data_IF_389537668663
#
_entry.id   IF_389537668663
#
_cell.length_a   1.000
_cell.length_b   1.000
_cell.length_c   1.000
_cell.angle_alpha   90.00
_cell.angle_beta   90.00
_cell.angle_gamma   90.00
#
_symmetry.space_group_name_H-M   'P 1'
#
loop_
_entity.id
_entity.type
_entity.pdbx_description
1 polymer ?
#
# COMPACT_ATOMS: atom_id res chain seq x y z
N UNK A 1 8.37 11.08 15.61
CA UNK A 1 8.54 11.36 14.76
C UNK A 1 7.47 11.83 13.89
N UNK A 2 7.83 12.66 12.70
CA UNK A 2 6.12 13.60 12.11
C UNK A 2 6.80 13.93 11.43
N UNK A 3 6.17 13.49 10.03
CA UNK A 3 6.46 13.68 8.61
C UNK A 3 5.15 14.58 8.10
N UNK A 4 5.35 16.04 7.61
CA UNK A 4 3.96 17.08 7.44
C UNK A 4 4.05 17.09 5.91
N UNK A 5 3.26 16.81 4.92
CA UNK A 5 3.52 17.15 3.49
C UNK A 5 2.41 17.71 3.17
N UNK A 6 2.80 18.80 2.35
CA UNK A 6 1.21 19.51 1.60
C UNK A 6 1.98 19.87 0.42
N UNK A 7 2.06 19.59 -0.81
CA UNK A 7 2.92 20.08 -1.76
C UNK A 7 2.11 19.73 -3.34
N UNK A 8 2.05 20.50 -3.94
CA UNK A 8 1.89 21.25 -5.86
C UNK A 8 2.97 20.40 -6.41
N UNK A 9 2.80 19.30 -7.31
CA UNK A 9 3.49 19.57 -8.53
C UNK A 9 2.83 18.74 -9.79
N UNK A 10 3.04 19.97 -10.44
CA UNK A 10 2.40 19.38 -12.38
C UNK A 10 3.56 18.73 -12.89
N UNK A 11 2.46 17.51 -13.52
CA UNK A 11 3.41 16.80 -14.30
C UNK A 11 2.66 16.65 -15.72
N UNK A 12 3.37 15.98 -16.60
CA UNK A 12 2.87 15.70 -17.54
C UNK A 12 1.80 14.90 -17.77
N UNK A 13 0.24 15.21 -17.79
CA UNK A 13 -1.09 14.45 -18.01
C UNK A 13 -1.64 14.71 -16.67
N UNK A 14 -1.42 14.95 -15.29
CA UNK A 14 -2.35 15.54 -14.08
C UNK A 14 -1.21 16.48 -13.08
N UNK A 15 -2.06 16.67 -12.17
CA UNK A 15 -1.17 17.59 -11.02
C UNK A 15 -1.22 16.53 -9.90
N UNK A 16 0.17 16.28 -9.84
CA UNK A 16 0.51 15.93 -7.79
C UNK A 16 -0.18 16.82 -6.98
N UNK A 17 -0.69 16.64 -6.40
CA UNK A 17 -1.64 16.95 -4.77
C UNK A 17 -1.63 16.39 -3.62
N UNK A 18 -0.29 16.36 -3.03
CA UNK A 18 -0.06 15.18 -2.05
C UNK A 18 -0.26 16.19 -0.79
N UNK A 19 -1.18 15.84 0.12
CA UNK A 19 -1.36 16.38 1.63
C UNK A 19 -1.83 15.29 2.61
N UNK A 20 -0.75 14.78 3.52
CA UNK A 20 -1.28 14.49 4.29
C UNK A 20 0.19 14.55 5.82
N UNK A 21 -0.12 13.87 6.90
CA UNK A 21 0.71 13.24 7.93
C UNK A 21 0.86 12.16 8.19
N UNK A 22 2.10 11.88 7.96
CA UNK A 22 2.97 10.60 8.50
C UNK A 22 3.06 10.45 10.63
N UNK A 23 2.59 9.96 11.27
CA UNK A 23 3.14 9.88 12.59
C UNK A 23 3.42 8.61 12.92
N UNK A 24 3.37 7.65 12.67
CA UNK A 24 3.59 5.94 12.81
C UNK A 24 5.07 5.77 12.55
N UNK A 25 5.56 4.71 13.27
CA UNK A 25 6.81 4.04 12.50
C UNK A 25 6.66 3.45 11.23
N UNK A 26 5.48 2.87 11.02
CA UNK A 26 5.43 2.48 9.41
C UNK A 26 3.87 2.88 8.72
N UNK A 27 4.15 3.84 7.25
CA UNK A 27 3.06 4.24 6.96
C UNK A 27 2.83 3.61 5.55
N UNK A 28 2.14 2.88 4.64
CA UNK A 28 1.70 2.90 3.71
C UNK A 28 1.40 4.00 3.14
N UNK A 29 1.85 4.25 1.37
CA UNK A 29 1.10 5.15 0.51
C UNK A 29 0.49 3.74 -0.88
N UNK A 30 -0.29 3.58 -0.59
CA UNK A 30 -1.19 2.62 -1.64
C UNK A 30 -1.85 3.50 -2.74
N UNK A 31 -1.59 2.89 -3.96
CA UNK A 31 -1.86 3.71 -5.24
C UNK A 31 -2.20 3.16 -6.38
N UNK A 32 -2.72 3.09 -7.44
CA UNK A 32 -2.35 2.37 -8.81
C UNK A 32 -0.97 3.16 -9.34
N UNK A 33 -0.45 1.66 -10.04
CA UNK A 33 0.95 2.72 -11.40
C UNK A 33 0.25 3.64 -11.88
N UNK A 34 1.42 4.68 -11.75
CA UNK A 34 1.64 5.90 -12.18
C UNK A 34 0.94 7.05 -11.34
N UNK A 35 0.30 6.49 -10.54
CA UNK A 35 -0.87 7.68 -9.60
C UNK A 35 0.13 9.38 -8.98
N UNK A 36 1.21 8.71 -8.74
CA UNK A 36 1.91 9.99 -7.62
C UNK A 36 3.05 9.48 -6.70
N UNK A 37 2.79 8.37 -6.38
CA UNK A 37 3.91 8.10 -5.08
C UNK A 37 5.14 7.95 -5.11
N UNK A 38 5.64 7.46 -6.14
CA UNK A 38 7.06 7.56 -6.48
C UNK A 38 7.39 9.23 -6.54
N UNK A 39 6.81 10.13 -7.08
CA UNK A 39 6.85 11.51 -7.57
C UNK A 39 6.69 11.86 -5.80
N UNK A 40 6.17 11.75 -5.23
CA UNK A 40 5.76 11.77 -3.49
C UNK A 40 7.31 11.98 -2.92
N UNK A 41 7.64 10.23 -2.87
CA UNK A 41 9.02 10.03 -2.13
C UNK A 41 9.84 11.00 -2.76
N UNK A 42 10.02 11.23 -4.11
CA UNK A 42 11.40 12.22 -4.91
C UNK A 42 11.18 13.34 -4.39
N UNK A 43 9.94 14.24 -4.14
CA UNK A 43 10.04 15.62 -3.56
C UNK A 43 9.86 15.58 -2.41
N UNK A 44 9.84 14.47 -1.51
CA UNK A 44 10.12 14.52 -0.13
C UNK A 44 11.55 14.58 0.18
N UNK A 45 12.54 13.48 -0.64
CA UNK A 45 13.96 13.26 -0.92
C UNK A 45 14.70 14.81 -1.54
N UNK A 46 14.00 15.43 -1.88
CA UNK A 46 14.73 16.95 -2.71
C UNK A 46 15.37 16.65 -3.88
N UNK A 47 14.96 15.15 -4.40
CA UNK A 47 15.43 15.22 -5.64
C UNK A 47 14.67 15.62 -7.19
N UNK A 48 13.38 15.94 -6.90
CA UNK A 48 12.41 16.74 -6.95
C UNK A 48 11.82 17.57 -6.75
N UNK A 49 11.94 18.89 -7.20
CA UNK A 49 11.58 20.59 -6.69
C UNK A 49 9.84 20.52 -6.94
N UNK A 50 9.35 20.33 -5.45
CA UNK A 50 7.85 20.73 -5.69
C UNK A 50 7.61 22.23 -6.19
N UNK A 51 6.21 22.29 -7.01
CA UNK A 51 6.41 23.50 -7.58
C UNK A 51 5.87 24.34 -6.55
N UNK A 52 5.12 23.82 -5.58
CA UNK A 52 4.17 24.83 -4.12
C UNK A 52 3.91 23.92 -3.20
N UNK A 53 3.80 24.10 -2.29
CA UNK A 53 3.60 23.70 -0.29
C UNK A 53 4.83 23.85 0.31
N UNK A 54 4.87 22.69 0.96
CA UNK A 54 5.75 22.74 2.17
C UNK A 54 5.54 21.17 2.81
N UNK A 55 7.08 20.98 3.60
CA UNK A 55 7.35 19.52 3.88
C UNK A 55 8.05 19.80 4.95
N UNK A 56 7.65 19.55 6.19
CA UNK A 56 8.30 19.43 7.62
C UNK A 56 8.68 18.27 8.25
N UNK A 57 9.79 17.75 8.75
CA UNK A 57 9.80 17.09 9.35
C UNK A 57 10.24 16.65 10.57
N UNK A 58 10.14 16.38 11.92
CA UNK A 58 10.07 16.42 12.77
C UNK A 58 10.21 18.48 13.54
N UNK A 59 9.08 18.58 13.07
CA UNK A 59 9.49 20.61 13.12
C UNK A 59 10.42 21.35 11.91
N UNK A 60 11.36 20.36 11.71
CA UNK A 60 12.00 21.20 10.37
C UNK A 60 11.96 21.52 9.30
N UNK A 61 11.78 22.38 8.52
CA UNK A 61 11.12 22.92 7.06
C UNK A 61 12.22 21.87 6.33
N UNK A 62 11.98 21.16 5.23
CA UNK A 62 12.89 20.63 4.38
C UNK A 62 12.43 21.60 2.97
N UNK A 63 11.53 21.58 2.61
CA UNK A 63 10.84 22.86 1.16
C UNK A 63 9.51 23.53 2.09
N UNK A 64 9.92 25.19 1.42
CA UNK A 64 8.45 25.80 1.70
C UNK A 64 8.95 26.95 0.72
N UNK A 65 7.70 26.76 -0.40
CA UNK A 65 7.67 27.43 -1.04
C UNK A 65 7.37 29.01 -1.16
N UNK A 66 6.73 29.36 -0.04
CA UNK A 66 6.34 30.77 0.57
C UNK A 66 7.69 31.38 0.97
N UNK A 67 8.20 30.52 1.82
CA UNK A 67 9.34 30.76 2.71
C UNK A 67 11.06 30.82 1.41
N UNK A 68 10.78 30.51 0.57
CA UNK A 68 12.21 30.31 -0.45
C UNK A 68 13.03 29.11 -0.26
N UNK A 69 12.46 28.14 1.47
CA UNK A 69 13.40 27.39 1.50
C UNK A 69 13.49 25.81 0.81
N UNK A 70 14.16 25.64 0.39
CA UNK A 70 14.51 24.23 -0.54
C UNK A 70 15.91 23.52 0.10
N UNK A 71 15.86 23.00 1.30
CA UNK A 71 17.17 21.80 1.46
C UNK A 71 17.40 20.94 0.13
N UNK A 72 19.01 20.45 0.10
CA UNK A 72 19.20 19.73 -1.05
C UNK A 72 19.60 18.46 -0.30
N UNK A 73 19.12 17.36 -1.36
CA UNK A 73 19.22 15.85 -0.31
C UNK A 73 20.07 15.72 0.85
N UNK A 74 21.27 15.91 0.31
CA UNK A 74 21.84 15.17 1.48
C UNK A 74 21.50 15.86 3.03
N UNK A 75 21.17 17.34 3.25
CA UNK A 75 20.51 18.28 3.94
C UNK A 75 19.59 17.36 5.00
N UNK A 76 18.37 17.00 4.21
CA UNK A 76 17.05 16.24 5.08
C UNK A 76 17.34 15.38 5.49
N UNK A 77 18.18 14.41 5.23
CA UNK A 77 18.15 13.26 6.51
C UNK A 77 17.16 12.33 6.13
N UNK A 78 17.34 11.95 4.98
CA UNK A 78 16.00 11.07 4.28
C UNK A 78 16.82 9.77 3.73
N UNK A 79 16.50 8.71 3.76
CA UNK A 79 17.28 7.90 3.11
C UNK A 79 16.07 7.15 2.15
N UNK A 80 16.49 7.12 1.05
CA UNK A 80 15.58 6.42 -0.17
C UNK A 80 16.28 5.12 -0.80
N UNK A 81 14.91 4.10 -0.21
CA UNK A 81 15.37 3.05 -1.49
C UNK A 81 14.31 3.27 -2.82
N UNK A 82 15.41 3.16 -3.90
CA UNK A 82 14.31 3.05 -5.04
C UNK A 82 14.17 1.82 -5.53
N UNK A 83 12.91 1.69 -6.52
CA UNK A 83 12.13 0.24 -7.18
C UNK A 83 13.61 -0.71 -7.51
N UNK A 84 14.49 -0.12 -8.51
CA UNK A 84 15.54 -0.63 -9.20
C UNK A 84 17.49 -0.93 -7.87
N UNK A 85 16.81 -0.66 -6.52
CA UNK A 85 17.51 -0.85 -5.60
C UNK A 85 18.89 0.24 -5.93
N UNK A 86 19.46 0.96 -7.22
CA UNK A 86 20.17 2.03 -7.64
C UNK A 86 21.60 2.28 -7.31
N UNK A 87 22.03 0.71 -6.90
CA UNK A 87 23.83 0.09 -6.59
C UNK A 87 24.49 0.66 -7.91
N UNK A 88 25.71 1.47 -6.91
CA UNK A 88 26.70 1.41 -8.47
C UNK A 88 27.05 0.08 -8.41
N UNK A 89 27.42 -0.28 -9.91
CA UNK A 89 27.20 -1.60 -10.48
C UNK A 89 28.87 -1.93 -10.42
N UNK A 90 29.86 -0.48 -10.58
CA UNK A 90 31.33 -0.75 -10.70
C UNK A 90 31.80 -0.90 -9.12
N UNK A 91 31.35 -0.80 -8.03
CA UNK A 91 31.60 -0.94 -6.44
C UNK A 91 31.21 -2.23 -5.76
N UNK A 92 31.68 -2.69 -4.94
CA UNK A 92 31.36 -4.08 -4.28
C UNK A 92 30.78 -3.63 -3.08
N UNK A 93 29.73 -4.55 -2.53
CA UNK A 93 28.90 -4.63 -1.61
C UNK A 93 29.36 -3.47 -0.40
N UNK A 94 30.67 -3.96 -0.29
CA UNK A 94 31.21 -2.95 1.06
C UNK A 94 31.36 -1.75 0.86
N UNK A 95 31.63 -1.26 -0.92
CA UNK A 95 31.95 -0.17 -0.96
C UNK A 95 30.83 0.47 -1.06
N UNK A 96 29.28 0.31 -1.89
CA UNK A 96 28.41 0.49 -1.89
C UNK A 96 27.63 0.63 -0.13
N UNK A 97 28.14 0.35 0.54
CA UNK A 97 27.89 0.61 2.05
C UNK A 97 28.33 1.69 2.54
N UNK A 98 29.91 1.95 2.24
CA UNK A 98 30.85 3.24 2.73
C UNK A 98 30.55 3.98 2.04
N UNK A 99 29.63 4.26 0.93
CA UNK A 99 28.97 5.56 -0.02
C UNK A 99 28.17 5.80 1.19
N UNK A 100 27.72 5.43 1.99
CA UNK A 100 26.67 6.21 2.89
C UNK A 100 26.99 6.90 3.84
N UNK A 101 27.93 6.65 4.24
CA UNK A 101 28.92 7.25 5.25
C UNK A 101 30.24 8.56 4.98
N UNK A 102 29.97 8.88 3.40
CA UNK A 102 30.23 9.79 3.09
C UNK A 102 30.30 11.09 4.08
N UNK A 103 29.94 11.74 4.93
CA UNK A 103 29.68 12.66 5.80
C UNK A 103 30.29 12.33 7.38
N UNK A 104 30.81 10.93 7.37
CA UNK A 104 31.64 10.57 8.74
C UNK A 104 33.42 10.93 7.71
N UNK A 105 33.91 11.71 8.59
CA UNK A 105 35.33 12.21 8.51
C UNK A 105 36.13 10.90 9.13
N UNK A 106 36.34 10.53 9.77
CA UNK A 106 37.08 9.53 10.49
C UNK A 106 37.30 8.14 10.00
N UNK A 107 38.02 7.77 9.14
CA UNK A 107 38.19 6.64 8.28
C UNK A 107 37.63 5.07 9.21
N UNK A 108 38.78 5.17 10.50
CA UNK A 108 38.65 4.29 11.46
C UNK A 108 37.10 3.75 12.11
N UNK A 109 36.32 4.92 12.18
CA UNK A 109 34.75 5.12 12.73
C UNK A 109 34.10 4.31 11.25
N UNK A 110 34.17 4.49 10.27
CA UNK A 110 33.56 4.63 9.06
C UNK A 110 34.09 3.30 8.39
N UNK A 111 34.70 2.34 8.64
CA UNK A 111 34.95 1.09 8.66
C UNK A 111 34.61 0.07 9.77
N UNK A 112 34.36 0.27 10.85
CA UNK A 112 33.97 0.11 12.04
C UNK A 112 32.54 0.02 11.76
N UNK A 113 31.44 0.84 11.35
CA UNK A 113 30.58 0.82 11.18
C UNK A 113 29.90 0.29 9.87
N UNK A 114 30.39 0.41 8.92
CA UNK A 114 30.33 -0.28 7.44
C UNK A 114 30.47 -1.75 8.00
N UNK A 115 31.67 -2.67 8.32
CA UNK A 115 31.41 -4.04 9.49
C UNK A 115 30.44 -4.54 9.97
N UNK A 116 30.11 -3.14 11.13
CA UNK A 116 28.66 -3.56 11.85
C UNK A 116 27.56 -3.30 10.90
N UNK A 117 27.36 -3.05 10.17
CA UNK A 117 26.59 -3.00 9.05
C UNK A 117 26.11 -3.75 8.05
N UNK A 118 27.50 -4.64 7.79
CA UNK A 118 27.33 -5.47 6.98
C UNK A 118 26.89 -6.89 7.92
N UNK A 119 27.66 -7.21 9.09
CA UNK A 119 27.07 -7.85 9.90
C UNK A 119 25.60 -8.03 9.78
N UNK A 120 24.96 -7.16 10.63
CA UNK A 120 23.49 -6.81 10.97
C UNK A 120 22.80 -7.07 9.72
N UNK A 121 23.22 -6.95 8.36
CA UNK A 121 22.22 -7.39 7.05
C UNK A 121 23.07 -8.86 6.73
N UNK A 122 23.56 -9.36 7.26
CA UNK A 122 24.42 -10.87 6.70
C UNK A 122 24.95 -10.92 5.66
N UNK A 123 25.75 -9.90 4.90
CA UNK A 123 26.38 -9.73 3.66
C UNK A 123 27.81 -9.69 4.00
N UNK A 124 28.09 -10.21 5.34
CA UNK A 124 30.04 -10.03 5.74
C UNK A 124 30.76 -11.19 4.88
N UNK A 125 30.63 -12.16 4.24
CA UNK A 125 31.17 -13.37 3.15
C UNK A 125 30.41 -12.37 1.46
N UNK A 126 29.77 -11.16 1.22
CA UNK A 126 29.79 -10.98 0.19
C UNK A 126 30.37 -9.74 0.01
N UNK A 127 30.90 -9.11 0.82
CA UNK A 127 31.83 -7.96 1.17
C UNK A 127 32.21 -7.36 -0.38
N UNK A 128 32.86 -8.25 -0.85
CA UNK A 128 34.02 -8.50 -1.66
C UNK A 128 33.30 -8.45 -3.59
N UNK A 129 31.59 -8.99 -3.34
CA UNK A 129 31.15 -9.46 -4.45
C UNK A 129 30.42 -7.57 -5.10
N UNK A 130 30.59 -7.86 -6.93
CA UNK A 130 30.21 -6.93 -7.24
C UNK A 130 28.41 -7.08 -7.26
N UNK A 131 27.20 -5.89 -7.49
CA UNK A 131 26.26 -6.23 -7.53
C UNK A 131 25.37 -7.08 -8.41
N UNK A 132 26.20 -7.38 -10.08
CA UNK A 132 25.48 -8.14 -10.76
C UNK A 132 25.92 -9.93 -10.27
N UNK A 133 26.50 -9.86 -8.94
CA UNK A 133 27.14 -11.43 -8.64
C UNK A 133 26.10 -12.03 -7.24
N UNK A 134 25.13 -11.12 -6.88
CA UNK A 134 24.46 -10.93 -5.71
C UNK A 134 22.43 -11.40 -6.34
N UNK A 135 22.23 -12.15 -5.59
CA UNK A 135 20.79 -12.23 -5.67
C UNK A 135 20.01 -11.21 -5.29
N UNK A 136 18.41 -10.87 -5.74
CA UNK A 136 17.63 -9.46 -5.62
C UNK A 136 17.45 -9.11 -4.56
N UNK A 137 17.41 -10.13 -3.42
CA UNK A 137 17.26 -10.13 -1.84
C UNK A 137 18.60 -9.54 -1.56
N UNK A 138 19.82 -10.09 -1.81
CA UNK A 138 21.08 -9.48 -1.49
C UNK A 138 21.56 -8.45 -1.70
N UNK A 139 21.12 -7.72 -3.35
CA UNK A 139 21.26 -6.52 -3.71
C UNK A 139 19.93 -5.56 -2.53
N UNK A 140 18.77 -5.87 -2.57
CA UNK A 140 17.74 -4.93 -1.55
C UNK A 140 18.53 -4.74 -0.49
N UNK A 141 19.23 -6.13 0.23
CA UNK A 141 20.20 -5.72 1.45
C UNK A 141 21.05 -4.84 1.68
N UNK A 142 21.62 -5.01 0.74
CA UNK A 142 22.98 -4.15 0.35
C UNK A 142 22.28 -2.53 0.23
N UNK A 143 21.79 -2.49 -0.53
CA UNK A 143 20.68 -1.19 -0.83
C UNK A 143 20.31 -0.66 0.64
N UNK A 144 19.75 -1.49 1.28
CA UNK A 144 19.36 -1.10 3.14
C UNK A 144 20.46 -0.94 3.49
N UNK A 145 21.45 -1.76 3.69
CA UNK A 145 22.83 -0.91 3.90
C UNK A 145 23.16 0.04 3.92
N UNK A 146 23.38 0.58 2.67
CA UNK A 146 24.06 1.50 2.51
C UNK A 146 23.28 2.39 2.20
N UNK A 147 21.68 2.66 3.14
CA UNK A 147 20.87 3.34 3.48
C UNK A 147 20.60 3.74 4.81
N UNK A 148 20.87 2.56 5.32
CA UNK A 148 21.22 2.42 7.34
C UNK A 148 22.19 3.33 8.00
N UNK A 149 23.41 2.19 7.40
CA UNK A 149 24.22 2.92 7.58
C UNK A 149 24.67 4.49 8.35
N UNK A 150 23.70 5.28 7.26
CA UNK A 150 23.68 6.78 7.41
C UNK A 150 22.83 7.06 8.60
N UNK A 151 22.08 7.05 9.16
CA UNK A 151 21.07 6.90 10.18
C UNK A 151 20.12 7.90 10.17
N UNK A 152 19.43 7.40 8.79
CA UNK A 152 18.39 8.80 8.68
C UNK A 152 17.21 8.77 9.33
N UNK A 153 16.31 9.87 9.35
CA UNK A 153 15.47 10.36 10.13
C UNK A 153 14.36 9.42 9.54
N UNK A 154 14.05 9.62 8.42
CA UNK A 154 13.14 8.70 8.01
C UNK A 154 13.51 7.77 6.64
N UNK A 155 13.05 6.70 6.89
CA UNK A 155 13.07 5.62 5.72
C UNK A 155 12.25 5.30 4.68
N UNK A 156 12.33 5.73 3.34
CA UNK A 156 11.39 5.64 2.54
C UNK A 156 11.57 4.27 1.64
N UNK A 157 10.85 3.49 1.32
CA UNK A 157 10.70 2.57 -0.04
C UNK A 157 9.91 2.63 -0.93
N UNK A 158 10.34 2.34 -2.35
CA UNK A 158 9.78 2.79 -3.28
C UNK A 158 9.63 1.42 -3.61
N UNK A 159 8.30 0.72 -3.63
CA UNK A 159 8.21 -0.71 -4.57
C UNK A 159 9.34 -1.63 -3.80
N UNK A 160 9.82 -2.10 -2.73
CA UNK A 160 11.09 -2.14 -2.70
C UNK A 160 10.54 -4.20 -3.07
N UNK A 161 10.06 -4.73 -3.22
CA UNK A 161 9.21 -5.82 -3.33
C UNK A 161 9.14 -6.42 -4.75
N UNK A 162 8.92 -5.17 -5.81
CA UNK A 162 8.48 -5.52 -7.12
C UNK A 162 9.59 -6.10 -7.71
N UNK A 163 10.72 -6.46 -7.60
CA UNK A 163 11.74 -7.09 -8.16
C UNK A 163 11.89 -8.19 -8.27
N UNK A 164 11.33 -9.11 -7.28
CA UNK A 164 11.55 -10.39 -6.42
C UNK A 164 10.54 -11.28 -7.12
N UNK A 165 10.24 -12.28 -7.43
CA UNK A 165 9.66 -13.52 -7.66
C UNK A 165 9.10 -13.92 -6.01
N UNK A 166 7.45 -14.52 -6.23
CA UNK A 166 6.44 -14.78 -5.45
C UNK A 166 7.37 -15.42 -3.99
N UNK A 167 8.49 -16.47 -4.25
CA UNK A 167 8.74 -17.35 -3.32
C UNK A 167 10.03 -16.34 -2.26
N UNK A 168 10.81 -15.59 -3.19
CA UNK A 168 12.06 -14.99 -2.35
C UNK A 168 11.44 -13.67 -1.87
N UNK A 169 9.95 -13.26 -1.95
CA UNK A 169 9.18 -12.36 -1.65
C UNK A 169 8.77 -12.22 -0.33
N UNK A 170 8.60 -13.42 0.23
CA UNK A 170 7.96 -13.89 1.49
C UNK A 170 8.94 -13.58 2.29
N UNK A 171 10.01 -14.39 2.25
CA UNK A 171 11.28 -14.57 3.07
C UNK A 171 11.73 -13.03 2.92
N UNK A 172 11.98 -12.68 2.05
CA UNK A 172 12.27 -10.70 2.18
C UNK A 172 11.15 -9.58 2.56
N UNK A 173 10.27 -9.34 2.70
CA UNK A 173 9.62 -9.01 3.36
C UNK A 173 9.31 -9.29 5.18
N UNK A 174 9.40 -10.43 5.60
CA UNK A 174 9.74 -11.29 7.12
C UNK A 174 10.78 -10.07 7.69
N UNK A 175 12.20 -10.17 6.43
CA UNK A 175 13.17 -9.45 6.98
C UNK A 175 12.92 -8.43 7.40
N UNK A 176 12.38 -7.40 5.89
CA UNK A 176 12.36 -5.98 6.22
C UNK A 176 11.19 -5.43 7.21
N UNK A 177 10.25 -6.18 7.30
CA UNK A 177 9.63 -6.29 8.23
C UNK A 177 9.70 -5.87 10.08
N UNK A 178 10.72 -7.15 9.88
CA UNK A 178 11.81 -7.13 11.35
C UNK A 178 12.59 -6.14 11.53
N UNK A 179 13.56 -5.49 10.36
CA UNK A 179 14.15 -4.08 10.40
C UNK A 179 13.40 -2.60 10.30
N UNK A 180 11.82 -2.57 10.10
CA UNK A 180 11.07 -1.87 10.03
C UNK A 180 10.91 -1.52 11.37
N UNK A 181 9.99 -2.71 12.34
CA UNK A 181 9.92 -2.77 13.51
C UNK A 181 11.10 -2.47 14.32
N UNK A 182 12.29 -2.57 13.95
CA UNK A 182 13.80 -1.66 14.85
C UNK A 182 14.35 -0.54 14.20
N UNK A 183 13.45 -0.33 13.09
CA UNK A 183 14.04 1.16 13.06
C UNK A 183 12.92 2.43 13.59
N UNK A 184 13.80 3.23 15.04
CA UNK A 184 13.45 4.25 15.87
C UNK A 184 12.66 5.49 14.84
N UNK A 185 12.27 5.60 14.06
CA UNK A 185 12.40 6.47 12.47
C UNK A 185 11.04 6.41 12.42
N UNK A 186 10.23 7.57 11.67
CA UNK A 186 9.37 7.23 10.32
C UNK A 186 9.67 6.56 9.17
N UNK A 187 8.85 5.76 8.71
CA UNK A 187 8.84 5.03 7.38
C UNK A 187 7.63 4.82 6.56
N UNK A 188 7.83 5.43 5.46
CA UNK A 188 7.13 5.19 4.25
C UNK A 188 7.28 4.02 3.39
N UNK A 189 6.30 3.44 3.31
CA UNK A 189 6.58 2.45 2.12
C UNK A 189 5.26 2.52 1.25
N UNK A 190 5.90 2.69 -0.34
CA UNK A 190 5.09 2.87 -1.24
C UNK A 190 4.61 1.20 -1.67
N UNK A 191 3.70 1.12 -2.51
CA UNK A 191 3.44 -0.19 -2.78
C UNK A 191 1.99 0.24 -3.51
N UNK A 192 1.75 -0.76 -4.62
CA UNK A 192 0.80 -1.28 -5.02
C UNK A 192 -0.22 -2.53 -4.94
N UNK A 193 0.65 -3.20 -4.00
CA UNK A 193 0.26 -4.34 -3.37
C UNK A 193 -0.46 -4.19 -1.75
N UNK A 194 -1.21 -4.83 -1.76
CA UNK A 194 -2.42 -3.88 -1.09
C UNK A 194 -1.98 -5.30 1.01
N UNK A 195 -1.68 -6.21 0.34
CA UNK A 195 -1.22 -7.12 1.15
C UNK A 195 0.35 -6.94 1.89
N UNK A 196 1.08 -6.29 1.00
CA UNK A 196 2.02 -5.88 2.01
C UNK A 196 1.69 -4.62 3.03
N UNK A 197 0.85 -3.74 2.13
CA UNK A 197 0.72 -2.24 3.44
C UNK A 197 -0.49 -3.19 4.30
N UNK A 198 -0.86 -4.08 4.31
CA UNK A 198 -1.67 -4.44 5.25
C UNK A 198 -0.76 -4.99 6.32
N UNK A 199 0.11 -5.78 6.47
CA UNK A 199 1.22 -7.12 7.00
C UNK A 199 1.81 -6.01 7.79
N UNK A 200 3.00 -4.77 6.31
CA UNK A 200 4.30 -4.36 7.10
C UNK A 200 3.71 -3.08 7.69
N UNK A 201 2.32 -1.92 7.71
CA UNK A 201 2.04 -0.87 8.09
C UNK A 201 1.14 -0.09 9.07
N UNK A 202 1.15 0.32 9.75
CA UNK A 202 -0.03 0.74 10.79
C UNK A 202 -0.85 1.32 10.03
N UNK A 203 -0.11 2.83 9.77
CA UNK A 203 -1.21 3.35 9.05
C UNK A 203 -1.08 3.46 7.46
N UNK A 204 -2.14 3.89 6.75
CA UNK A 204 -1.87 3.63 5.30
C UNK A 204 -2.49 5.32 4.67
N UNK A 205 -2.07 5.64 3.39
CA UNK A 205 -2.49 6.79 2.85
C UNK A 205 -3.15 6.05 1.33
N UNK A 206 -4.40 6.53 0.83
CA UNK A 206 -4.59 5.36 -0.02
C UNK A 206 -4.42 6.92 -1.06
N UNK A 207 -4.12 6.63 -2.02
CA UNK A 207 -3.39 7.60 -3.69
C UNK A 207 -4.30 7.46 -5.19
N UNK A 208 -4.87 8.02 -5.49
CA UNK A 208 -5.26 7.69 -7.06
C UNK A 208 -4.99 9.16 -7.50
N UNK A 209 -4.72 9.09 -9.32
CA UNK A 209 -4.49 10.51 -9.84
C UNK A 209 -4.14 11.98 -9.22
N UNK A 210 -3.07 11.60 -8.84
CA UNK A 210 -1.80 12.44 -8.02
C UNK A 210 -2.88 12.98 -6.63
N UNK A 211 -4.14 12.45 -6.18
CA UNK A 211 -5.29 12.92 -5.09
C UNK A 211 -4.88 12.04 -4.00
N UNK A 212 -4.48 12.53 -2.63
CA UNK A 212 -4.45 11.29 -1.51
C UNK A 212 -6.25 11.21 -1.13
N UNK A 213 -7.12 10.18 -1.34
CA UNK A 213 -7.99 9.81 -1.12
C UNK A 213 -8.93 9.52 0.32
N UNK A 214 -7.77 9.06 0.57
CA UNK A 214 -8.12 8.42 2.58
C UNK A 214 -6.37 8.42 3.31
N UNK A 215 -6.84 8.63 4.04
CA UNK A 215 -5.62 8.41 5.27
C UNK A 215 -6.67 7.68 6.53
N UNK A 216 -5.90 6.89 7.09
CA UNK A 216 -5.64 6.96 8.34
C UNK A 216 -5.35 5.22 8.75
N UNK A 217 -5.66 4.93 9.75
CA UNK A 217 -5.64 3.36 10.18
C UNK A 217 -5.39 1.87 9.18
N UNK A 218 -4.32 1.63 9.00
CA UNK A 218 -4.58 0.31 8.15
C UNK A 218 -5.92 -0.27 8.13
N UNK A 219 -6.06 -0.77 9.10
CA UNK A 219 -7.68 -1.85 9.31
C UNK A 219 -8.82 -0.74 8.81
N UNK A 220 -8.70 0.26 9.98
CA UNK A 220 -9.61 1.19 9.58
C UNK A 220 -9.93 1.37 8.03
N UNK A 221 -9.07 2.05 7.35
CA UNK A 221 -9.03 1.93 5.96
C UNK A 221 -9.78 0.75 5.06
N UNK A 222 -9.16 -0.45 5.19
CA UNK A 222 -9.86 -1.81 4.84
C UNK A 222 -11.75 -1.84 4.88
N UNK A 223 -11.54 -1.16 6.54
CA UNK A 223 -12.94 -1.66 6.82
C UNK A 223 -13.47 -0.82 6.55
N UNK A 224 -13.30 0.84 6.12
CA UNK A 224 -14.34 2.20 5.86
C UNK A 224 -13.59 2.88 4.88
N UNK A 225 -13.35 2.43 3.40
CA UNK A 225 -12.54 2.94 2.36
C UNK A 225 -13.42 4.68 2.15
N UNK A 226 -14.57 5.00 2.47
CA UNK A 226 -15.60 5.57 1.82
C UNK A 226 -15.55 6.45 0.23
N UNK A 227 -14.60 5.99 -0.45
CA UNK A 227 -15.03 5.51 -1.96
C UNK A 227 -14.73 4.78 -2.64
N UNK A 228 -14.92 4.41 -4.09
CA UNK A 228 -15.40 3.31 -4.58
C UNK A 228 -13.88 3.34 -5.08
N UNK A 229 -12.93 3.99 -5.18
CA UNK A 229 -11.65 4.16 -5.84
C UNK A 229 -10.79 3.22 -4.75
N UNK A 230 -10.87 3.99 -3.08
CA UNK A 230 -10.53 3.40 -2.01
C UNK A 230 -10.58 1.79 -2.07
N UNK A 231 -11.52 1.76 -2.15
CA UNK A 231 -12.26 -0.01 -2.20
C UNK A 231 -11.84 -0.88 -2.92
N UNK A 232 -11.68 -0.39 -4.50
CA UNK A 232 -10.97 -1.12 -5.19
C UNK A 232 -9.87 -1.37 -4.64
N UNK A 233 -8.97 -0.35 -4.48
CA UNK A 233 -7.14 -0.30 -4.16
C UNK A 233 -7.25 -1.22 -2.64
N UNK A 234 -8.16 -0.95 -1.90
CA UNK A 234 -8.47 -2.16 -0.87
C UNK A 234 -8.74 -3.70 -0.72
N UNK A 235 -8.89 -3.78 -2.23
CA UNK A 235 -9.61 -4.97 -3.11
C UNK A 235 -10.74 -5.99 -2.72
N UNK A 236 -11.80 -4.63 -2.77
CA UNK A 236 -13.30 -4.72 -2.65
C UNK A 236 -13.64 -4.76 -4.33
N UNK A 237 -14.19 -6.30 -4.81
CA UNK A 237 -14.36 -6.47 -6.29
C UNK A 237 -15.97 -6.25 -6.44
N UNK A 238 -16.81 -6.46 -5.52
CA UNK A 238 -18.35 -5.82 -5.24
C UNK A 238 -18.41 -4.57 -4.93
N UNK A 239 -18.56 -3.58 -5.91
CA UNK A 239 -19.00 -2.44 -5.66
C UNK A 239 -20.13 -1.83 -6.74
N UNK A 240 -21.75 -2.08 -6.03
CA UNK A 240 -22.58 -2.44 -6.17
C UNK A 240 -23.22 -0.09 -6.43
N UNK A 241 -23.82 -0.33 -7.40
CA UNK A 241 -24.36 1.52 -7.70
C UNK A 241 -25.49 0.82 -6.60
N UNK A 242 -26.05 2.17 -6.04
CA UNK A 242 -27.24 2.11 -5.18
C UNK A 242 -27.62 3.76 -5.38
N UNK A 243 -28.86 3.64 -4.69
CA UNK A 243 -29.55 4.61 -4.16
C UNK A 243 -30.19 4.59 -2.37
N UNK A 244 -29.78 5.70 -1.34
CA UNK A 244 -29.88 6.14 -0.42
C UNK A 244 -31.25 5.87 -0.01
N UNK A 245 -32.25 4.97 0.85
CA UNK A 245 -33.63 4.97 1.23
C UNK A 245 -34.26 5.87 2.40
N UNK A 246 -32.69 5.40 3.48
CA UNK A 246 -32.52 6.06 4.55
C UNK A 246 -31.45 5.72 5.67
N UNK A 247 -31.15 5.55 7.25
CA UNK A 247 -30.02 6.15 7.51
C UNK A 247 -29.35 4.94 7.64
N UNK A 248 -29.83 3.82 7.40
CA UNK A 248 -29.21 2.11 7.13
C UNK A 248 -29.57 1.62 6.38
N UNK A 249 -30.36 2.17 4.99
CA UNK A 249 -30.58 1.21 4.31
C UNK A 249 -30.21 2.07 2.68
N UNK A 250 -30.07 1.36 1.83
CA UNK A 250 -30.06 1.59 0.45
C UNK A 250 -30.66 0.62 -0.69
N UNK A 251 -31.21 0.84 -1.91
CA UNK A 251 -31.93 -0.32 -2.71
C UNK A 251 -30.25 -0.19 -4.05
N UNK A 252 -30.34 -1.62 -4.23
CA UNK A 252 -29.25 -1.49 -4.90
C UNK A 252 -29.46 -1.17 -7.02
N UNK A 253 -29.13 -1.30 -7.41
CA UNK A 253 -29.07 -1.24 -8.92
C UNK A 253 -29.66 -2.56 -9.37
N UNK A 254 -30.12 -3.31 -10.25
CA UNK A 254 -30.19 -4.52 -10.76
C UNK A 254 -30.61 -5.50 -10.05
N UNK A 255 -31.21 -5.19 -8.63
CA UNK A 255 -32.50 -5.78 -7.89
C UNK A 255 -33.30 -4.92 -7.00
N UNK A 256 -34.25 -6.03 -6.93
CA UNK A 256 -35.76 -4.86 -6.34
C UNK A 256 -35.13 -5.28 -4.89
N UNK A 257 -34.53 -5.37 -3.91
CA UNK A 257 -34.37 -5.54 -2.69
C UNK A 257 -33.81 -5.13 -1.91
N UNK A 258 -34.67 -4.08 -1.11
CA UNK A 258 -33.35 -3.49 0.01
C UNK A 258 -32.14 -3.97 0.72
N UNK A 259 -30.85 -3.63 0.85
CA UNK A 259 -30.05 -3.79 1.53
C UNK A 259 -30.01 -2.92 3.08
N UNK A 260 -29.48 -3.89 4.21
CA UNK A 260 -29.72 -3.15 5.70
C UNK A 260 -28.00 -2.87 5.69
N UNK A 261 -27.42 -1.95 5.98
CA UNK A 261 -26.37 -1.41 6.48
C UNK A 261 -26.33 -1.09 8.40
N UNK A 262 -24.99 -1.98 8.43
CA UNK A 262 -25.04 -1.64 9.92
C UNK A 262 -24.26 -0.06 10.17
N UNK A 263 -23.51 0.00 9.21
CA UNK A 263 -23.00 1.54 9.17
C UNK A 263 -24.15 2.78 9.29
N UNK A 264 -23.82 3.69 9.31
CA UNK A 264 -25.01 5.19 8.41
C UNK A 264 -25.11 5.65 7.25
N UNK A 265 -25.54 5.44 6.02
CA UNK A 265 -25.21 5.54 4.78
C UNK A 265 -25.33 7.24 4.71
N UNK A 266 -24.21 7.70 4.62
CA UNK A 266 -23.99 9.39 3.66
C UNK A 266 -25.23 10.06 2.79
N UNK A 267 -25.59 10.85 2.79
CA UNK A 267 -26.23 11.78 1.75
C UNK A 267 -25.53 11.57 0.27
N UNK A 268 -24.18 11.47 0.49
CA UNK A 268 -23.39 11.10 -0.67
C UNK A 268 -22.93 9.80 -1.16
N UNK A 269 -24.04 8.70 -0.98
CA UNK A 269 -23.84 7.49 -0.99
C UNK A 269 -24.22 7.03 -1.86
N UNK A 270 -23.31 6.61 -3.25
CA UNK A 270 -23.64 6.34 -4.53
C UNK A 270 -23.39 4.67 -5.22
N UNK A 271 -23.00 4.29 -4.31
CA UNK A 271 -22.47 3.09 -3.83
C UNK A 271 -22.18 1.86 -2.81
N UNK A 272 -22.22 0.62 -2.66
CA UNK A 272 -21.80 0.31 -1.63
C UNK A 272 -20.94 -0.87 -2.12
N UNK A 273 -19.72 -0.99 -1.04
CA UNK A 273 -18.78 -2.38 -1.10
C UNK A 273 -18.97 -3.71 -0.93
N UNK A 274 -18.96 -4.32 -1.33
CA UNK A 274 -18.88 -5.96 0.02
C UNK A 274 -18.03 -6.84 -0.87
N UNK A 275 -17.19 -7.01 0.35
CA UNK A 275 -15.79 -7.96 -0.34
C UNK A 275 -16.40 -9.25 -0.80
N UNK A 276 -15.73 -10.11 -1.62
CA UNK A 276 -16.04 -11.06 -2.07
C UNK A 276 -16.41 -12.76 -1.28
N UNK A 277 -15.46 -12.44 -0.11
CA UNK A 277 -15.61 -13.31 0.57
C UNK A 277 -16.44 -13.68 2.09
N UNK A 278 -17.68 -12.13 1.82
CA UNK A 278 -18.08 -12.00 2.72
C UNK A 278 -19.73 -11.83 2.28
N UNK A 279 -20.06 -12.77 0.92
CA UNK A 279 -21.17 -13.66 0.63
C UNK A 279 -21.29 -14.77 0.98
N UNK A 280 -22.21 -15.78 1.44
CA UNK A 280 -23.20 -16.93 1.64
C UNK A 280 -24.44 -16.95 1.31
N UNK A 281 -24.15 -18.25 0.49
CA UNK A 281 -25.84 -18.91 0.46
C UNK A 281 -26.42 -18.51 1.42
N UNK A 282 -27.54 -18.26 1.50
CA UNK A 282 -28.45 -18.53 2.23
C UNK A 282 -30.27 -18.34 1.68
N UNK A 283 -31.32 -18.29 2.17
CA UNK A 283 -32.91 -18.45 2.25
C UNK A 283 -33.14 -17.38 1.60
N UNK A 284 -34.10 -17.85 0.90
CA UNK A 284 -34.68 -16.06 0.20
C UNK A 284 -35.11 -15.10 1.27
N UNK A 285 -35.54 -15.55 2.24
CA UNK A 285 -36.04 -15.13 3.34
C UNK A 285 -34.88 -13.97 4.18
N UNK A 286 -34.02 -14.29 4.38
CA UNK A 286 -33.01 -13.70 4.74
C UNK A 286 -32.29 -12.53 4.63
N UNK A 287 -32.18 -11.87 5.66
CA UNK A 287 -31.77 -10.59 5.66
C UNK A 287 -30.68 -10.08 4.22
N UNK A 288 -30.56 -9.00 3.75
CA UNK A 288 -29.71 -8.97 2.45
C UNK A 288 -29.64 -9.96 1.56
N UNK A 289 -31.02 -11.20 1.47
CA UNK A 289 -30.37 -11.94 0.36
C UNK A 289 -30.61 -11.13 -0.96
N UNK A 290 -29.72 -11.51 -1.91
CA UNK A 290 -29.63 -11.75 -3.41
C UNK A 290 -30.36 -12.76 -4.24
N UNK A 291 -30.66 -12.68 -4.95
CA UNK A 291 -31.34 -13.44 -5.85
C UNK A 291 -30.14 -13.43 -6.72
N UNK A 292 -29.42 -14.64 -7.55
CA UNK A 292 -28.02 -14.24 -8.45
C UNK A 292 -28.30 -15.75 -9.38
N UNK A 293 -28.04 -15.33 -10.51
CA UNK A 293 -27.61 -16.28 -11.64
C UNK A 293 -26.18 -16.55 -11.42
N UNK A 294 -25.53 -17.90 -11.66
CA UNK A 294 -24.66 -18.26 -12.26
C UNK A 294 -24.06 -18.00 -13.21
N UNK A 295 -22.35 -16.99 -13.86
CA UNK A 295 -22.42 -16.67 -14.84
C UNK A 295 -21.39 -17.55 -15.30
N UNK A 296 -19.79 -17.46 -14.31
CA UNK A 296 -19.04 -18.35 -14.67
C UNK A 296 -18.30 -18.94 -13.21
N UNK A 297 -17.19 -19.80 -13.11
CA UNK A 297 -16.53 -20.50 -12.24
C UNK A 297 -15.53 -20.42 -12.49
N UNK A 298 -14.75 -19.84 -11.57
CA UNK A 298 -12.74 -20.22 -11.75
C UNK A 298 -11.75 -21.22 -10.36
N UNK A 299 -11.44 -21.97 -10.67
CA UNK A 299 -10.86 -22.88 -9.33
C UNK A 299 -9.19 -22.49 -9.52
N UNK A 300 -8.68 -21.99 -8.19
CA UNK A 300 -7.82 -21.43 -8.26
C UNK A 300 -6.99 -22.60 -6.75
N UNK A 301 -5.82 -22.64 -6.54
CA UNK A 301 -5.61 -23.87 -5.14
C UNK A 301 -5.83 -23.84 -4.28
N UNK A 302 -6.48 -22.82 -3.40
CA UNK A 302 -6.61 -22.70 -2.07
C UNK A 302 -8.37 -21.98 -2.37
N UNK A 303 -8.70 -21.76 -3.04
CA UNK A 303 -10.71 -21.35 -3.53
C UNK A 303 -11.07 -21.25 -4.71
N UNK A 304 -12.56 -21.18 -4.45
CA UNK A 304 -13.22 -20.58 -5.67
C UNK A 304 -13.58 -19.45 -6.00
N UNK A 305 -13.40 -18.75 -6.93
CA UNK A 305 -14.23 -17.81 -7.67
C UNK A 305 -15.36 -18.13 -8.40
N UNK A 306 -16.35 -17.71 -8.10
CA UNK A 306 -17.96 -17.76 -8.24
C UNK A 306 -18.48 -15.85 -9.11
N UNK A 307 -18.79 -16.01 -10.44
CA UNK A 307 -19.42 -15.26 -11.00
C UNK A 307 -20.85 -15.34 -10.47
N UNK A 308 -21.46 -14.45 -10.60
CA UNK A 308 -23.22 -14.33 -10.22
C UNK A 308 -23.33 -13.27 -11.75
N UNK A 309 -24.34 -13.34 -11.84
CA UNK A 309 -25.66 -12.14 -12.27
C UNK A 309 -26.69 -11.90 -11.74
N UNK A 310 -26.71 -10.50 -11.49
CA UNK A 310 -28.15 -9.69 -10.84
C UNK A 310 -29.34 -10.03 -11.96
N UNK A 311 -30.80 -10.32 -11.67
CA UNK A 311 -31.30 -10.23 -12.44
C UNK A 311 -31.95 -9.33 -13.38
N UNK A 312 -31.22 -8.41 -13.38
CA UNK A 312 -30.92 -7.51 -14.35
C UNK A 312 -30.35 -7.70 -15.56
N UNK A 313 -29.22 -9.02 -15.34
CA UNK A 313 -28.63 -9.55 -16.74
C UNK A 313 -27.27 -9.06 -16.56
N UNK A 314 -27.19 -7.68 -15.89
CA UNK A 314 -26.25 -6.71 -16.55
C UNK A 314 -24.61 -6.60 -14.83
N UNK A 315 -25.38 -6.50 -14.14
CA UNK A 315 -24.27 -6.55 -12.95
C UNK A 315 -23.94 -7.75 -12.53
N UNK A 316 -23.00 -7.69 -12.02
CA UNK A 316 -22.01 -8.86 -11.59
C UNK A 316 -21.56 -9.04 -10.39
N UNK A 317 -21.44 -9.88 -9.77
CA UNK A 317 -21.42 -10.22 -8.37
C UNK A 317 -20.41 -11.54 -7.86
N UNK A 318 -19.31 -10.90 -7.37
CA UNK A 318 -18.31 -12.20 -7.13
C UNK A 318 -18.08 -12.72 -6.06
N UNK A 319 -17.82 -14.31 -5.70
CA UNK A 319 -18.06 -14.78 -4.46
C UNK A 319 -17.30 -15.24 -4.98
N UNK A 320 -16.29 -15.22 -3.37
CA UNK A 320 -14.70 -15.87 -3.15
C UNK A 320 -15.04 -17.10 -2.28
N UNK A 321 -15.18 -18.61 -2.83
CA UNK A 321 -15.24 -19.41 -1.74
C UNK A 321 -13.94 -20.06 -1.14
N UNK A 322 -13.62 -20.66 0.27
CA UNK A 322 -12.31 -21.68 0.64
C UNK A 322 -13.04 -23.01 -0.03
N UNK A 323 -11.81 -23.70 -0.16
CA UNK A 323 -12.00 -25.24 -0.62
C UNK A 323 -12.14 -25.86 0.97
N UNK A 324 -11.42 -25.40 1.75
CA UNK A 324 -11.80 -26.16 3.01
C UNK A 324 -13.19 -25.90 3.74
N UNK A 325 -13.75 -25.00 3.03
CA UNK A 325 -15.69 -25.13 3.52
C UNK A 325 -16.63 -25.61 2.19
N UNK A 326 -15.77 -26.30 1.74
CA UNK A 326 -16.42 -27.27 0.75
C UNK A 326 -16.44 -28.60 1.32
N UNK A 327 -18.08 -28.96 1.01
CA UNK A 327 -18.38 -30.85 1.75
C UNK A 327 -18.32 -31.50 0.27
N UNK A 328 -18.25 -30.74 -0.97
CA UNK A 328 -17.81 -31.26 -2.55
C UNK A 328 -16.92 -30.41 -3.11
N UNK A 329 -16.40 -31.46 -4.02
CA UNK A 329 -15.76 -31.19 -4.77
C UNK A 329 -15.50 -29.63 -5.59
N UNK A 330 -16.65 -29.10 -5.57
CA UNK A 330 -16.92 -28.25 -6.62
C UNK A 330 -18.15 -27.26 -5.89
N UNK A 331 -18.21 -25.94 -5.23
CA UNK A 331 -19.12 -25.01 -5.04
C UNK A 331 -20.73 -25.51 -5.82
N UNK A 332 -21.33 -26.29 -4.82
CA UNK A 332 -23.19 -25.40 -5.77
C UNK A 332 -23.41 -23.94 -5.98
N UNK A 333 -24.31 -23.98 -7.11
CA UNK A 333 -24.44 -22.77 -6.96
C UNK A 333 -25.44 -22.24 -6.44
N UNK A 334 -25.62 -21.54 -5.25
CA UNK A 334 -26.66 -20.88 -5.02
C UNK A 334 -27.79 -19.97 -5.86
N UNK A 335 -29.05 -20.37 -5.59
CA UNK A 335 -29.98 -19.17 -5.93
C UNK A 335 -29.58 -17.99 -5.55
N UNK A 336 -29.14 -17.61 -4.01
CA UNK A 336 -29.26 -16.39 -3.61
C UNK A 336 -28.01 -16.24 -2.18
N UNK A 337 -27.46 -15.13 -2.50
CA UNK A 337 -26.62 -14.71 -2.08
C UNK A 337 -26.69 -13.70 -1.19
N UNK A 338 -26.14 -13.76 0.61
CA UNK A 338 -26.67 -13.07 1.66
C UNK A 338 -25.17 -12.36 1.65
N UNK A 339 -25.13 -11.38 2.70
CA UNK A 339 -23.94 -10.93 3.34
C UNK A 339 -24.69 -10.23 4.72
N UNK A 340 -23.69 -9.62 6.05
CA UNK A 340 -23.97 -9.58 6.91
C UNK A 340 -23.94 -7.93 7.01
N UNK A 341 -25.32 -7.60 7.76
CA UNK A 341 -25.31 -5.45 7.39
C UNK A 341 -23.64 -5.37 7.65
N UNK A 342 -22.91 -5.39 8.91
CA UNK A 342 -21.86 -4.49 8.86
C UNK A 342 -19.97 -5.06 8.00
N UNK A 343 -20.63 -5.73 6.92
CA UNK A 343 -19.88 -6.25 6.08
C UNK A 343 -20.02 -5.00 4.89
N UNK A 344 -20.77 -4.26 4.73
CA UNK A 344 -21.72 -3.58 3.95
C UNK A 344 -21.14 -2.03 4.09
N UNK A 345 -20.08 -1.58 2.87
CA UNK A 345 -19.37 -0.53 3.35
C UNK A 345 -20.04 0.50 2.31
N UNK A 346 -20.59 1.71 3.06
CA UNK A 346 -20.96 2.65 2.01
C UNK A 346 -20.32 3.55 1.18
N UNK A 347 -20.34 3.64 0.23
CA UNK A 347 -18.90 4.48 -0.80
C UNK A 347 -19.67 5.62 -1.48
N UNK A 348 -19.18 6.90 -1.41
CA UNK A 348 -19.51 8.06 -2.01
C UNK A 348 -18.61 8.11 -3.29
#
# INVERSE_FOLDING_TARGET
MSLEVNITKKLDGFTLHANFAARSTATAILGASGCGKSMTLRCIAGIVKPDAGRIVLDGRVLFDSAQHIDLPPQQRGVGLLFQNYALFPNMTVEQNVLCGLKAEKDKAARKARCAEMLQAMRLESLAKRYPAQLSGGQQQRTALARILVGRPKILMLDEPFSALDSYLREEVEGEVGSLLAGFGGTVLLVTHNRDEAYRLCRDMIVMDSGQVLRTGGTKEVFADPQSTTAARLTGCKNILSCTRVDAHTVRLTGWDAPLHLAAEVPETCTAVGIRAHDFAPCAPAAPNALPVQLNSTSENPFDWNLIFTAPDGTTRLWWKVSKTNLTAASPEAPAFLGTAPQNIMPLG
#
